data_IF_718434881075
#
_entry.id   IF_718434881075
#
_cell.length_a   1.000
_cell.length_b   1.000
_cell.length_c   1.000
_cell.angle_alpha   90.00
_cell.angle_beta   90.00
_cell.angle_gamma   90.00
#
_symmetry.space_group_name_H-M   'P 1'
#
loop_
_entity.id
_entity.type
_entity.pdbx_description
1 polymer ?
#
# COMPACT_ATOMS: atom_id res chain seq x y z
N UNK A 1 15.33 -51.01 -18.87
CA UNK A 1 14.56 -50.51 -18.42
C UNK A 1 14.26 -50.21 -17.18
N UNK A 2 14.99 -49.42 -16.36
CA UNK A 2 15.01 -48.75 -15.07
C UNK A 2 15.11 -47.36 -14.95
N UNK A 3 14.28 -46.58 -15.79
CA UNK A 3 14.60 -45.33 -15.83
C UNK A 3 13.27 -44.71 -15.08
N UNK A 4 12.03 -45.71 -15.08
CA UNK A 4 10.77 -45.34 -14.87
C UNK A 4 10.42 -45.38 -13.18
N UNK A 5 11.39 -45.63 -12.12
CA UNK A 5 11.49 -45.74 -10.86
C UNK A 5 11.81 -44.46 -10.39
N UNK A 6 13.30 -44.01 -11.16
CA UNK A 6 14.18 -43.06 -10.23
C UNK A 6 13.01 -41.51 -10.28
N UNK A 7 12.09 -41.78 -11.04
CA UNK A 7 10.54 -40.49 -11.29
C UNK A 7 9.52 -40.49 -10.03
N UNK A 8 9.31 -41.88 -9.81
CA UNK A 8 9.09 -42.13 -8.12
C UNK A 8 9.14 -41.44 -7.11
N UNK A 9 10.46 -42.04 -6.69
CA UNK A 9 11.21 -41.70 -5.62
C UNK A 9 11.52 -39.94 -5.41
N UNK A 10 11.30 -38.69 -6.74
CA UNK A 10 11.56 -37.46 -6.17
C UNK A 10 10.33 -37.33 -5.95
N UNK A 11 9.47 -37.76 -6.17
CA UNK A 11 7.91 -37.20 -6.08
C UNK A 11 7.00 -37.25 -4.46
N UNK A 12 8.15 -38.07 -3.61
CA UNK A 12 7.55 -38.27 -2.18
C UNK A 12 8.18 -37.65 -0.82
N UNK A 13 9.31 -37.05 -1.13
CA UNK A 13 9.61 -36.43 0.01
C UNK A 13 9.89 -35.01 -0.26
N UNK A 14 9.20 -34.12 0.31
CA UNK A 14 9.08 -33.16 0.66
C UNK A 14 8.73 -31.75 -0.33
N UNK A 15 7.65 -31.67 -0.45
CA UNK A 15 6.98 -29.85 -0.85
C UNK A 15 5.23 -30.27 -0.37
N UNK A 16 5.04 -31.19 0.47
CA UNK A 16 3.21 -30.30 1.64
C UNK A 16 4.10 -30.23 2.99
N UNK A 17 4.84 -29.19 3.00
CA UNK A 17 5.69 -28.12 3.93
C UNK A 17 5.17 -26.71 3.85
N UNK A 18 4.19 -26.31 2.35
CA UNK A 18 3.79 -24.98 2.36
C UNK A 18 2.99 -24.63 4.09
N UNK A 19 3.37 -24.85 4.94
CA UNK A 19 2.76 -23.91 5.95
C UNK A 19 2.39 -22.67 5.85
N UNK A 20 1.16 -22.71 6.15
CA UNK A 20 0.54 -21.43 5.97
C UNK A 20 1.63 -20.11 6.34
N UNK A 21 2.70 -19.95 5.52
CA UNK A 21 2.96 -18.49 5.21
C UNK A 21 2.11 -17.40 4.37
N UNK A 22 0.85 -17.04 5.34
CA UNK A 22 0.13 -16.03 5.17
C UNK A 22 1.48 -14.22 4.79
N UNK A 23 1.73 -14.82 3.55
CA UNK A 23 2.64 -13.56 3.29
C UNK A 23 1.24 -12.54 2.96
N UNK A 24 1.29 -11.39 3.85
CA UNK A 24 0.50 -10.15 4.26
C UNK A 24 1.02 -9.25 3.41
N UNK A 25 0.71 -9.73 2.14
CA UNK A 25 1.05 -8.67 1.10
C UNK A 25 0.30 -7.34 1.11
N UNK A 26 1.19 -6.27 1.97
CA UNK A 26 0.75 -5.16 2.20
C UNK A 26 1.04 -4.17 1.10
N UNK A 27 -0.23 -4.03 0.41
CA UNK A 27 -0.43 -3.36 -0.59
C UNK A 27 0.33 -2.04 -0.14
N UNK A 28 1.43 -1.88 -0.78
CA UNK A 28 2.10 -0.30 -0.62
C UNK A 28 1.53 0.19 -1.71
N UNK A 29 0.55 1.41 -1.38
CA UNK A 29 0.05 2.05 -2.47
C UNK A 29 1.06 3.51 -2.37
N UNK A 30 1.60 4.12 -3.33
CA UNK A 30 2.12 5.19 -3.44
C UNK A 30 0.92 6.19 -4.08
N UNK A 31 1.23 7.62 -3.51
CA UNK A 31 -0.26 8.70 -4.23
C UNK A 31 0.97 9.49 -3.73
N UNK A 32 1.00 10.33 -4.96
CA UNK A 32 1.59 11.62 -5.54
C UNK A 32 0.73 13.08 -4.23
N UNK A 33 1.66 13.47 -4.02
CA UNK A 33 1.16 14.66 -2.73
C UNK A 33 1.61 16.33 -3.32
N UNK A 34 1.11 17.06 -3.84
CA UNK A 34 1.33 18.30 -4.21
C UNK A 34 1.12 19.33 -3.42
N UNK A 35 2.06 19.95 -2.65
CA UNK A 35 2.11 20.31 -1.29
C UNK A 35 2.40 22.12 -2.02
N UNK A 36 1.42 23.30 -1.52
CA UNK A 36 1.65 24.51 -2.07
C UNK A 36 1.90 25.21 -0.74
N UNK A 37 2.73 26.21 -0.71
CA UNK A 37 2.73 27.39 0.22
C UNK A 37 2.21 28.44 -0.08
N UNK A 38 1.45 28.92 0.70
CA UNK A 38 0.92 30.40 0.81
C UNK A 38 1.49 31.50 0.87
N UNK A 39 1.10 32.77 1.04
CA UNK A 39 1.95 33.96 1.21
C UNK A 39 1.58 34.41 2.54
N UNK A 40 0.59 33.82 3.25
CA UNK A 40 0.32 33.62 4.61
C UNK A 40 1.49 32.73 5.85
N UNK A 41 2.00 31.49 4.80
CA UNK A 41 2.69 30.48 5.40
C UNK A 41 2.09 29.36 5.85
N UNK A 42 1.14 28.91 5.43
CA UNK A 42 -0.18 28.08 5.30
C UNK A 42 0.14 27.32 4.42
N UNK A 43 0.49 25.53 4.59
CA UNK A 43 0.19 24.65 3.38
C UNK A 43 -0.98 24.45 3.29
N UNK A 44 -1.06 23.42 1.73
CA UNK A 44 -1.97 22.96 1.20
C UNK A 44 -1.42 21.76 0.72
N UNK A 45 -2.12 20.96 1.47
CA UNK A 45 -1.63 19.71 0.64
C UNK A 45 -2.66 19.05 -0.63
N UNK A 46 -2.51 18.78 -1.62
CA UNK A 46 -3.47 17.88 -2.67
C UNK A 46 -2.89 16.89 -3.15
N UNK A 47 -3.77 15.38 -3.37
CA UNK A 47 -3.45 14.07 -4.23
C UNK A 47 -4.54 14.28 -5.18
N UNK A 48 -3.68 14.83 -6.25
CA UNK A 48 -4.34 14.65 -7.91
C UNK A 48 -4.85 13.31 -7.82
N UNK A 49 -4.78 11.99 -7.41
CA UNK A 49 -5.36 10.99 -7.89
C UNK A 49 -6.93 10.05 -7.14
N UNK A 50 -7.01 11.33 -5.79
CA UNK A 50 -8.23 11.53 -5.30
C UNK A 50 -8.66 12.68 -5.19
N UNK A 51 -9.77 12.90 -6.16
CA UNK A 51 -10.63 14.05 -6.38
C UNK A 51 -10.94 14.52 -4.90
N UNK A 52 -10.78 15.57 -4.82
CA UNK A 52 -11.44 16.10 -4.10
C UNK A 52 -10.15 16.09 -2.50
N UNK A 53 -9.46 16.13 -2.28
CA UNK A 53 -8.56 15.55 -1.33
C UNK A 53 -7.83 16.96 -1.12
N UNK A 54 -7.97 18.08 -0.45
CA UNK A 54 -7.50 18.86 -0.06
C UNK A 54 -7.35 19.06 1.12
N UNK A 55 -6.50 19.37 1.57
CA UNK A 55 -6.25 19.40 3.20
C UNK A 55 -4.65 21.06 3.78
N UNK A 56 -5.60 22.08 4.33
CA UNK A 56 -4.83 23.46 4.92
C UNK A 56 -4.25 22.71 5.84
N UNK A 57 -3.05 23.03 6.92
CA UNK A 57 -2.15 22.86 7.67
C UNK A 57 -1.16 23.66 7.81
N UNK A 58 -0.63 24.06 9.12
CA UNK A 58 0.35 25.01 9.63
C UNK A 58 1.75 25.02 9.69
N UNK A 59 1.94 23.95 9.91
CA UNK A 59 3.48 23.22 9.37
C UNK A 59 3.31 22.00 8.81
N UNK A 60 4.45 21.87 7.87
CA UNK A 60 4.40 20.55 7.42
C UNK A 60 3.75 18.69 7.78
N UNK A 61 4.51 18.81 9.39
CA UNK A 61 4.05 17.98 9.91
C UNK A 61 2.81 17.58 10.18
N UNK A 62 2.13 18.44 10.28
CA UNK A 62 0.53 18.54 10.75
C UNK A 62 -0.06 18.12 9.32
N UNK A 63 0.31 18.44 8.34
CA UNK A 63 0.04 18.21 7.08
C UNK A 63 -0.12 17.56 6.69
N UNK A 64 1.18 16.60 6.71
CA UNK A 64 1.48 14.93 6.16
C UNK A 64 0.78 13.66 7.29
N UNK A 65 0.73 14.55 8.74
CA UNK A 65 -0.36 13.72 9.67
C UNK A 65 -2.16 13.35 8.94
N UNK A 66 -2.24 14.93 8.90
CA UNK A 66 -3.95 14.62 8.07
C UNK A 66 -4.32 14.38 6.56
N UNK A 67 -3.36 14.72 5.92
CA UNK A 67 -3.30 13.75 4.35
C UNK A 67 -3.27 12.23 4.28
N UNK A 68 -2.52 11.67 5.29
CA UNK A 68 -2.34 10.36 5.19
C UNK A 68 -3.50 9.78 5.81
N UNK A 69 -4.04 10.44 6.82
CA UNK A 69 -5.51 10.25 7.22
C UNK A 69 -6.84 10.23 6.41
N UNK A 70 -6.73 11.76 5.67
CA UNK A 70 -7.40 11.86 4.43
C UNK A 70 -7.39 10.53 3.15
N UNK A 71 -6.44 9.91 3.03
CA UNK A 71 -6.09 9.15 2.07
C UNK A 71 -6.47 7.88 2.04
N UNK A 72 -6.68 7.73 3.47
CA UNK A 72 -7.01 6.15 4.47
C UNK A 72 -8.28 6.64 4.33
N UNK A 73 -9.01 7.49 4.81
CA UNK A 73 -10.33 7.37 4.76
C UNK A 73 -11.17 7.48 3.34
N UNK A 74 -10.52 8.20 2.50
CA UNK A 74 -11.26 8.17 0.96
C UNK A 74 -11.00 6.44 0.30
N UNK A 75 -9.98 5.58 0.78
CA UNK A 75 -10.23 4.51 0.38
C UNK A 75 -10.98 3.81 1.67
N UNK A 76 -11.35 3.55 2.36
CA UNK A 76 -12.19 3.42 3.21
C UNK A 76 -13.88 3.59 2.38
N UNK A 77 -13.60 4.96 1.65
CA UNK A 77 -15.57 5.06 1.09
C UNK A 77 -15.65 4.98 0.29
N UNK A 78 -14.18 4.50 -0.84
CA UNK A 78 -14.32 4.36 -2.12
C UNK A 78 -14.71 2.98 -2.61
N UNK A 79 -15.02 2.19 -1.10
CA UNK A 79 -15.07 0.53 -1.64
C UNK A 79 -16.63 0.76 -0.75
N UNK A 80 -17.52 1.57 -0.84
CA UNK A 80 -19.06 1.55 -0.51
C UNK A 80 -20.10 1.78 -1.86
#
# INVERSE_FOLDING_TARGET
MYLVSASYLFNQYSLLALRHQKIKLKMTREFNVIIERDSDGYFVASVPSLAGCHTPAKSLDELMERIKEAIELCLEVGQA
#
